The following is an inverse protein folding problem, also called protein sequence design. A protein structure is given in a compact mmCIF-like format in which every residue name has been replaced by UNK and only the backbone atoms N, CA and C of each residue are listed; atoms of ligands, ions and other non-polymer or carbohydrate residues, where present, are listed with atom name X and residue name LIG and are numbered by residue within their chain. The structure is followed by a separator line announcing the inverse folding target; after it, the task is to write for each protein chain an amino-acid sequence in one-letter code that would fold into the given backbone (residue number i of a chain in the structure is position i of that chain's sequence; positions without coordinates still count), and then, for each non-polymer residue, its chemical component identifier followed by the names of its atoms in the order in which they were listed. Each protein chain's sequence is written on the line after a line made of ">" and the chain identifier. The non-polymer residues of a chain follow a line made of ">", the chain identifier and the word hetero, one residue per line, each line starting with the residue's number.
data_IF_491580654640
#
_entry.id   IF_491580654640
#
_cell.length_a   1.000
_cell.length_b   1.000
_cell.length_c   1.000
_cell.angle_alpha   90.00
_cell.angle_beta   90.00
_cell.angle_gamma   90.00
#
_symmetry.space_group_name_H-M   'P 1'
#
loop_
_entity.id
_entity.type
_entity.pdbx_description
1 polymer ?
#
# COMPACT_ATOMS: atom_id res chain seq x y z
N UNK A 1 -3.23 -16.42 9.25
CA UNK A 1 -2.30 -16.76 8.22
C UNK A 1 -1.25 -15.59 8.48
N UNK A 2 -0.08 -15.93 7.26
CA UNK A 2 0.91 -14.96 6.34
C UNK A 2 1.23 -15.48 5.18
N UNK A 3 1.34 -14.48 4.37
CA UNK A 3 1.97 -14.01 3.02
C UNK A 3 2.61 -13.35 3.03
N UNK A 4 4.07 -13.59 2.14
CA UNK A 4 4.86 -12.79 1.33
C UNK A 4 5.08 -12.43 -0.20
N UNK A 5 4.77 -11.04 -0.80
CA UNK A 5 5.17 -11.38 -2.14
C UNK A 5 6.36 -9.96 -2.64
N UNK A 6 7.24 -10.55 -3.16
CA UNK A 6 8.39 -9.67 -3.85
C UNK A 6 8.56 -8.92 -5.37
N UNK A 7 8.21 -7.88 -5.00
CA UNK A 7 8.14 -7.71 -6.84
C UNK A 7 9.37 -7.01 -6.94
N UNK A 8 10.25 -7.10 -7.92
CA UNK A 8 11.25 -6.62 -8.41
C UNK A 8 10.57 -5.16 -9.27
N UNK A 9 11.26 -3.88 -8.91
CA UNK A 9 10.98 -2.80 -9.45
C UNK A 9 11.90 -2.58 -10.62
N UNK A 10 13.05 -2.48 -10.25
CA UNK A 10 13.98 -1.90 -11.43
C UNK A 10 14.33 -3.06 -11.99
N UNK A 11 14.07 -3.45 -13.07
CA UNK A 11 15.04 -4.47 -13.62
C UNK A 11 15.96 -4.55 -14.80
N UNK A 12 17.07 -4.80 -14.19
CA UNK A 12 18.31 -4.25 -15.59
C UNK A 12 18.27 -5.09 -16.95
N UNK A 13 17.49 -6.61 -16.97
CA UNK A 13 17.22 -7.11 -18.07
C UNK A 13 16.00 -6.52 -18.67
N UNK A 14 15.07 -5.41 -18.64
CA UNK A 14 13.95 -4.76 -18.87
C UNK A 14 14.58 -3.44 -19.07
N UNK A 15 14.85 -3.11 -20.26
CA UNK A 15 15.66 -1.84 -20.76
C UNK A 15 14.52 -0.82 -20.96
N UNK A 16 13.40 -1.63 -21.51
CA UNK A 16 12.64 -0.84 -21.91
C UNK A 16 11.54 -0.40 -21.04
N UNK A 17 11.32 -0.41 -19.55
CA UNK A 17 11.16 -0.22 -18.09
C UNK A 17 11.79 1.30 -17.61
N UNK A 18 11.44 1.93 -17.49
CA UNK A 18 11.62 3.43 -17.00
C UNK A 18 11.99 2.93 -15.50
N UNK A 19 13.17 3.31 -15.17
CA UNK A 19 14.07 3.02 -13.76
C UNK A 19 12.99 4.21 -12.56
N UNK A 20 12.92 3.31 -11.30
CA UNK A 20 12.29 4.76 -10.69
C UNK A 20 13.25 4.73 -9.87
N UNK A 21 13.03 5.86 -9.15
CA UNK A 21 14.45 6.29 -7.42
C UNK A 21 13.22 5.61 -6.56
N UNK A 22 14.62 5.61 -5.39
CA UNK A 22 13.33 5.32 -3.83
C UNK A 22 12.89 6.08 -3.38
N UNK A 23 12.92 7.15 -3.84
CA UNK A 23 11.70 8.73 -3.61
C UNK A 23 10.62 8.53 -3.97
N UNK A 24 10.48 8.17 -5.41
CA UNK A 24 9.67 8.14 -6.31
C UNK A 24 8.72 7.12 -5.71
N UNK A 25 9.60 5.51 -5.65
CA UNK A 25 8.93 4.70 -4.77
C UNK A 25 8.01 5.37 -3.73
N UNK A 26 8.63 5.62 -2.53
CA UNK A 26 8.25 6.24 -1.31
C UNK A 26 7.11 7.11 -1.42
N UNK A 27 7.44 8.36 -2.38
CA UNK A 27 6.41 9.17 -2.84
C UNK A 27 4.70 8.49 -3.02
N UNK A 28 5.41 7.16 -3.85
CA UNK A 28 3.98 6.20 -4.39
C UNK A 28 3.01 5.62 -3.41
N UNK A 29 4.14 5.31 -2.44
CA UNK A 29 3.44 4.78 -0.92
C UNK A 29 2.92 5.62 -0.41
N UNK A 30 3.44 6.80 0.04
CA UNK A 30 2.65 8.08 0.39
C UNK A 30 1.34 8.61 -0.04
N UNK A 31 1.19 8.29 -1.61
CA UNK A 31 -0.38 8.77 -2.15
C UNK A 31 -1.27 7.87 -2.00
N UNK A 32 -0.66 6.42 -2.27
CA UNK A 32 -1.15 5.58 -1.98
C UNK A 32 -1.82 5.13 -0.29
N UNK A 33 -1.48 6.06 0.49
CA UNK A 33 -1.46 5.94 1.86
C UNK A 33 -2.91 7.34 2.05
N UNK A 34 -2.54 8.11 1.21
CA UNK A 34 -3.65 9.44 1.17
C UNK A 34 -4.50 9.28 0.55
N UNK A 35 -4.27 9.22 -0.54
CA UNK A 35 -5.32 8.55 -1.15
C UNK A 35 -5.61 7.22 -2.33
N UNK A 36 -6.30 6.44 -1.38
CA UNK A 36 -6.06 4.92 -1.66
C UNK A 36 -7.10 4.43 -2.74
N UNK A 37 -7.66 5.85 -3.46
CA UNK A 37 -8.52 5.12 -4.14
C UNK A 37 -8.49 5.40 -5.69
N UNK A 38 -7.19 5.69 -5.91
CA UNK A 38 -6.57 5.65 -6.96
C UNK A 38 -5.37 4.71 -7.12
N UNK A 39 -5.38 3.51 -6.06
CA UNK A 39 -4.87 2.47 -6.32
C UNK A 39 -5.59 0.92 -5.91
N UNK A 40 -6.61 1.37 -5.01
CA UNK A 40 -7.54 0.09 -4.85
C UNK A 40 -8.88 0.09 -5.13
N UNK A 41 -8.85 -1.11 -6.67
CA UNK A 41 -9.67 -1.62 -6.81
C UNK A 41 -11.18 -1.57 -6.49
N UNK A 42 -12.39 -1.32 -6.46
CA UNK A 42 -13.64 -1.24 -5.94
C UNK A 42 -13.56 -0.37 -4.86
N UNK A 43 -12.65 0.29 -4.25
CA UNK A 43 -13.18 1.32 -3.41
C UNK A 43 -13.77 2.90 -3.89
N UNK A 44 -14.93 3.28 -3.31
CA UNK A 44 -15.39 4.07 -3.55
C UNK A 44 -14.89 5.73 -3.04
N UNK A 45 -14.95 5.76 -2.04
CA UNK A 45 -14.17 6.95 -1.04
C UNK A 45 -13.54 6.41 0.33
N UNK A 46 -11.99 7.27 0.21
CA UNK A 46 -11.35 7.48 1.76
C UNK A 46 -11.22 8.62 2.08
N UNK A 47 -12.02 8.62 3.86
CA UNK A 47 -11.87 9.52 4.16
C UNK A 47 -10.79 9.50 5.56
N UNK A 48 -10.14 10.68 5.33
CA UNK A 48 -8.89 10.54 6.52
C UNK A 48 -9.25 11.46 7.63
N UNK A 49 -9.35 11.18 9.08
CA UNK A 49 -9.93 11.58 10.02
C UNK A 49 -8.72 12.23 10.84
N UNK A 50 -7.56 11.60 10.78
CA UNK A 50 -6.44 12.05 11.64
C UNK A 50 -4.80 12.26 10.49
N UNK A 51 -3.97 13.13 10.85
CA UNK A 51 -3.05 12.76 9.71
C UNK A 51 -1.94 13.67 11.37
N UNK A 52 -1.41 12.23 12.03
CA UNK A 52 -0.02 13.00 13.14
C UNK A 52 1.66 12.62 12.50
N UNK A 53 2.23 13.87 13.42
CA UNK A 53 3.31 13.12 13.08
C UNK A 53 3.64 12.62 14.41
N UNK A 54 4.46 11.81 14.11
CA UNK A 54 5.27 10.77 15.32
C UNK A 54 6.17 10.97 15.19
N UNK A 55 7.44 11.43 15.67
CA UNK A 55 8.79 11.67 15.60
C UNK A 55 9.06 11.86 14.08
N UNK A 56 9.75 11.28 13.29
CA UNK A 56 9.64 11.02 11.88
C UNK A 56 8.61 10.63 10.68
N UNK A 57 7.82 9.46 11.49
CA UNK A 57 7.24 8.82 11.06
C UNK A 57 5.21 9.65 10.85
N UNK A 58 4.57 9.07 9.72
CA UNK A 58 3.12 9.80 9.56
C UNK A 58 2.49 8.82 9.93
N UNK A 59 1.39 9.05 10.99
CA UNK A 59 0.47 7.91 11.34
C UNK A 59 -0.91 8.81 11.03
N UNK A 60 -1.96 7.97 10.04
CA UNK A 60 -2.70 8.26 9.71
C UNK A 60 -4.03 7.20 10.06
N UNK A 61 -5.18 7.87 10.38
CA UNK A 61 -6.56 7.32 10.84
C UNK A 61 -7.63 7.37 9.72
N UNK A 62 -8.12 6.46 9.47
CA UNK A 62 -8.69 6.75 7.67
C UNK A 62 -9.97 5.66 7.83
N UNK A 63 -11.40 6.01 7.01
CA UNK A 63 -12.10 5.27 6.95
C UNK A 63 -12.04 4.82 5.40
N UNK A 64 -12.31 3.42 4.37
CA UNK A 64 -12.49 3.15 3.52
C UNK A 64 -13.75 2.62 3.25
N UNK A 65 -14.42 3.24 1.93
CA UNK A 65 -15.85 2.95 1.60
C UNK A 65 -16.22 2.43 0.60
N UNK A 66 -16.11 1.07 0.64
CA UNK A 66 -16.39 -0.01 -0.36
C UNK A 66 -17.84 0.58 -1.23
N UNK A 67 -18.53 0.90 -0.47
CA UNK A 67 -20.07 1.41 -0.35
C UNK A 67 -21.16 0.40 0.42
N UNK A 68 -20.74 -1.21 -0.28
CA UNK A 68 -21.20 -2.04 0.65
C UNK A 68 -20.86 -2.47 2.24
N UNK A 69 -19.66 -1.87 2.50
CA UNK A 69 -18.90 -2.25 3.14
C UNK A 69 -18.23 -0.98 3.57
N UNK A 70 -17.76 -0.54 5.41
CA UNK A 70 -16.72 0.45 5.61
C UNK A 70 -15.33 -0.36 6.43
N UNK A 71 -14.59 -0.13 6.22
CA UNK A 71 -13.12 -0.37 7.00
C UNK A 71 -12.51 0.37 7.15
N UNK A 72 -12.25 0.52 8.61
CA UNK A 72 -11.17 1.08 9.60
C UNK A 72 -9.64 0.78 9.99
N UNK A 73 -9.04 1.19 8.92
CA UNK A 73 -7.45 1.08 9.49
C UNK A 73 -6.53 2.42 9.87
N UNK A 74 -5.47 2.34 10.09
CA UNK A 74 -4.74 3.00 10.86
C UNK A 74 -3.38 2.86 10.33
N UNK A 75 -2.97 3.59 9.33
CA UNK A 75 -1.48 3.66 8.36
C UNK A 75 -0.23 3.89 9.07
N UNK A 76 1.17 3.56 9.27
CA UNK A 76 2.37 4.22 9.11
C UNK A 76 2.96 4.25 8.51
N UNK A 77 3.68 5.52 8.60
CA UNK A 77 4.20 5.93 7.22
C UNK A 77 6.04 6.05 7.53
N UNK A 78 6.78 5.07 7.43
CA UNK A 78 8.64 5.07 8.05
C UNK A 78 9.40 5.90 6.79
N UNK A 79 9.41 6.75 6.76
CA UNK A 79 10.36 7.93 5.50
C UNK A 79 11.46 7.12 4.66
N UNK A 80 10.85 6.96 3.60
CA UNK A 80 11.64 6.11 2.82
C UNK A 80 12.04 4.79 2.90
N UNK A 81 10.89 4.30 3.44
CA UNK A 81 11.55 2.20 4.32
C UNK A 81 9.95 1.83 3.95
N UNK A 82 8.74 2.25 4.27
CA UNK A 82 7.90 1.16 5.13
C UNK A 82 6.12 1.81 4.94
N UNK A 83 5.88 1.52 4.34
CA UNK A 83 4.14 1.77 4.55
C UNK A 83 3.54 0.32 5.47
N UNK A 84 2.77 0.82 6.20
CA UNK A 84 2.19 -0.19 7.49
C UNK A 84 1.21 0.22 7.74
N UNK A 85 -0.03 -0.98 7.60
CA UNK A 85 -1.36 -0.44 7.60
C UNK A 85 -1.90 -1.55 8.70
N UNK A 86 -2.59 -1.24 9.33
CA UNK A 86 -3.31 -2.29 10.85
C UNK A 86 -5.09 -1.85 10.41
N UNK A 87 -5.67 -2.83 9.80
CA UNK A 87 -6.83 -3.00 9.87
C UNK A 87 -8.07 -3.46 11.41
N UNK A 88 -8.40 -2.78 11.45
CA UNK A 88 -9.60 -3.50 12.44
C UNK A 88 -10.03 -4.52 12.47
N UNK A 89 -10.70 -5.63 12.90
CA UNK A 89 -11.48 -6.13 12.72
C UNK A 89 -12.68 -5.90 12.40
N UNK A 90 -13.60 -6.80 11.85
CA UNK A 90 -14.95 -6.06 11.33
C UNK A 90 -16.01 -7.15 11.63
N UNK A 91 -16.99 -7.16 11.25
CA UNK A 91 -18.27 -8.05 11.73
C UNK A 91 -18.17 -9.45 11.12
N UNK A 92 -17.48 -9.47 10.07
CA UNK A 92 -16.94 -10.77 8.73
C UNK A 92 -15.19 -10.75 8.68
N UNK A 93 -14.60 -10.40 9.05
CA UNK A 93 -12.94 -10.12 9.02
C UNK A 93 -12.28 -9.81 10.05
N UNK A 94 -10.98 -10.73 10.13
CA UNK A 94 -9.95 -10.65 11.39
C UNK A 94 -9.40 -9.58 11.49
N UNK A 95 -8.81 -9.17 12.63
CA UNK A 95 -7.49 -7.84 12.63
C UNK A 95 -6.84 -8.54 11.38
N UNK A 96 -5.96 -7.50 10.81
CA UNK A 96 -4.89 -8.29 9.78
C UNK A 96 -3.90 -6.41 9.96
N UNK A 97 -2.89 -6.94 9.40
CA UNK A 97 -1.66 -5.95 9.52
C UNK A 97 -1.69 -6.22 7.56
N UNK A 98 -0.98 -4.93 7.22
CA UNK A 98 -0.14 -5.02 5.79
C UNK A 98 0.93 -4.23 5.50
N UNK A 99 2.29 -4.49 5.38
CA UNK A 99 3.35 -3.93 5.56
C UNK A 99 4.25 -4.04 3.58
N UNK A 100 3.82 -2.96 3.60
CA UNK A 100 4.94 -2.22 2.10
C UNK A 100 6.61 -1.83 2.54
N UNK A 101 7.67 -2.78 2.47
CA UNK A 101 8.68 -2.74 2.64
C UNK A 101 9.99 -2.17 1.30
N UNK A 102 9.95 -1.03 1.76
CA UNK A 102 11.15 -0.98 0.44
C UNK A 102 12.66 -1.12 0.32
N UNK A 103 12.80 -1.89 -0.45
CA UNK A 103 14.16 -2.83 -0.31
C UNK A 103 15.17 -2.59 -1.55
N UNK A 104 16.66 -2.65 -1.47
CA UNK A 104 17.98 -1.79 -2.28
C UNK A 104 18.78 -2.59 -1.52
N UNK A 105 18.83 -4.19 -2.17
CA UNK A 105 20.15 -4.70 -1.62
C UNK A 105 21.58 -4.23 -2.65
N UNK A 106 21.39 -3.41 -3.64
CA UNK A 106 22.40 -3.07 -4.47
C UNK A 106 21.97 -1.54 -5.22
N UNK A 107 22.60 -0.59 -5.17
CA UNK A 107 22.37 0.92 -5.79
C UNK A 107 21.23 0.40 -6.91
N UNK A 108 20.22 1.49 -6.64
CA UNK A 108 19.13 1.19 -8.14
C UNK A 108 18.70 0.04 -7.69
N UNK A 109 18.63 -1.34 -7.27
CA UNK A 109 18.23 -2.28 -7.50
C UNK A 109 16.99 -2.64 -6.49
N UNK A 110 15.55 -1.99 -6.92
CA UNK A 110 14.52 -1.49 -6.09
C UNK A 110 13.91 -2.78 -6.16
N UNK A 111 13.31 -3.05 -4.70
CA UNK A 111 11.72 -4.16 -4.75
C UNK A 111 10.93 -3.25 -3.57
N UNK A 112 9.53 -4.00 -3.92
CA UNK A 112 8.78 -4.13 -2.99
C UNK A 112 8.14 -5.13 -2.30
N UNK A 113 8.57 -5.10 -1.05
CA UNK A 113 7.95 -6.56 -0.15
C UNK A 113 6.38 -5.95 0.29
N UNK A 114 5.56 -6.76 0.21
CA UNK A 114 4.51 -6.94 0.41
C UNK A 114 4.41 -7.97 1.82
N UNK A 115 4.19 -8.04 3.01
CA UNK A 115 3.86 -8.87 3.83
C UNK A 115 1.99 -8.30 4.05
N UNK A 116 1.39 -9.67 4.24
CA UNK A 116 -0.06 -9.91 4.90
C UNK A 116 -0.01 -10.41 6.30
N UNK A 117 -0.52 -10.44 7.33
CA UNK A 117 -1.20 -10.81 8.06
C UNK A 117 -2.15 -11.05 8.81
N UNK A 118 -2.85 -11.98 9.49
CA UNK A 118 -4.20 -11.53 9.69
C UNK A 118 -4.03 -12.42 10.84
N UNK A 119 -5.16 -12.16 12.13
CA UNK A 119 -5.38 -12.52 12.86
C UNK A 119 -6.60 -13.82 13.25
N UNK A 120 -6.37 -14.94 12.29
CA UNK A 120 -7.27 -16.20 12.83
C UNK A 120 -7.27 -16.38 13.98
N UNK A 121 -8.14 -15.84 15.10
CA UNK A 121 -8.39 -16.60 16.21
C UNK A 121 -8.63 -17.71 15.87
N UNK A 122 -8.13 -18.69 16.46
CA UNK A 122 -8.26 -20.29 16.53
C UNK A 122 -9.17 -20.86 17.34
N UNK A 123 -10.51 -20.61 16.25
CA UNK A 123 -11.91 -20.66 16.83
C UNK A 123 -12.98 -20.98 16.29
N UNK A 124 -12.82 -20.30 14.77
CA UNK A 124 -14.00 -20.75 13.65
C UNK A 124 -13.33 -20.92 12.70
N UNK A 125 -13.30 -22.05 11.87
CA UNK A 125 -13.24 -22.82 10.84
C UNK A 125 -11.85 -22.28 10.36
N UNK A 126 -10.77 -23.05 10.55
CA UNK A 126 -9.57 -22.61 9.18
C UNK A 126 -10.26 -22.71 8.20
N UNK A 127 -9.74 -21.49 7.52
CA UNK A 127 -10.25 -21.62 6.02
C UNK A 127 -9.59 -23.01 4.93
N UNK A 128 -10.58 -22.83 4.47
CA UNK A 128 -9.88 -24.12 3.78
C UNK A 128 -9.23 -23.87 2.47
N UNK A 129 -8.01 -24.45 1.53
CA UNK A 129 -7.00 -24.67 1.11
C UNK A 129 -7.60 -23.68 -0.22
N UNK A 130 -8.99 -23.91 -0.89
CA UNK A 130 -9.21 -22.78 -2.23
C UNK A 130 -9.53 -21.02 -1.62
N UNK A 131 -9.91 -21.39 -0.36
CA UNK A 131 -10.35 -19.85 0.04
C UNK A 131 -8.98 -19.35 0.15
N UNK A 132 -7.87 -20.18 1.10
CA UNK A 132 -6.13 -19.30 0.87
C UNK A 132 -6.15 -19.54 0.01
N UNK A 133 -6.01 -19.99 -1.30
CA UNK A 133 -5.40 -19.61 -2.59
C UNK A 133 -6.35 -18.70 -3.00
N UNK A 134 -7.35 -18.42 -3.78
CA UNK A 134 -8.07 -17.57 -3.84
C UNK A 134 -7.38 -15.75 -3.12
N UNK A 135 -7.87 -15.83 -1.76
CA UNK A 135 -7.15 -14.99 -1.17
C UNK A 135 -5.62 -14.29 -1.48
N UNK A 136 -4.46 -15.49 -1.43
CA UNK A 136 -3.24 -15.03 -1.91
C UNK A 136 -3.25 -14.51 -3.21
N UNK A 137 -4.05 -14.84 -4.27
CA UNK A 137 -3.92 -14.05 -6.03
C UNK A 137 -4.51 -13.08 -5.22
N UNK A 138 -5.90 -12.85 -5.17
CA UNK A 138 -6.12 -11.22 -4.54
C UNK A 138 -5.25 -10.53 -4.15
N UNK A 139 -4.10 -10.97 -3.44
CA UNK A 139 -2.99 -10.19 -2.56
C UNK A 139 -1.94 -10.06 -3.78
N UNK A 140 -1.87 -10.68 -4.40
CA UNK A 140 -0.44 -11.07 -5.43
C UNK A 140 -0.84 -9.91 -6.77
N UNK A 141 -2.31 -9.75 -7.12
CA UNK A 141 -3.00 -8.97 -8.35
C UNK A 141 -3.29 -7.55 -7.57
N UNK A 142 -3.44 -7.14 -6.36
CA UNK A 142 -3.43 -5.71 -5.64
C UNK A 142 -1.96 -5.37 -5.53
N UNK A 143 -0.46 -6.03 -5.02
CA UNK A 143 0.34 -5.55 -5.08
C UNK A 143 0.81 -5.08 -6.58
N UNK A 144 0.71 -6.27 -7.91
CA UNK A 144 0.81 -5.92 -9.31
C UNK A 144 0.19 -4.36 -9.73
N UNK A 145 -1.25 -4.46 -9.61
CA UNK A 145 -2.36 -3.16 -9.23
C UNK A 145 -1.34 -1.81 -8.83
N UNK A 146 -0.81 -2.07 -7.33
CA UNK A 146 -0.44 -0.85 -7.04
C UNK A 146 0.72 -0.53 -7.39
N UNK A 147 1.87 -1.52 -7.56
CA UNK A 147 2.97 -1.44 -8.74
C UNK A 147 2.97 -0.59 -10.13
N UNK A 148 1.94 -1.36 -10.58
CA UNK A 148 1.91 -0.58 -12.02
C UNK A 148 1.36 0.83 -12.19
N UNK A 149 0.36 1.14 -10.76
CA UNK A 149 -0.39 2.52 -10.73
C UNK A 149 0.88 3.55 -10.08
N UNK A 150 1.61 2.69 -9.65
CA UNK A 150 3.03 4.00 -8.90
C UNK A 150 3.73 4.37 -10.32
N UNK A 151 4.59 3.59 -11.26
CA UNK A 151 5.25 3.81 -12.16
C UNK A 151 4.19 4.44 -13.29
N UNK A 152 2.98 4.29 -13.48
CA UNK A 152 1.98 4.94 -14.38
C UNK A 152 2.23 7.07 -13.87
N UNK A 153 1.97 6.98 -12.53
CA UNK A 153 2.19 8.08 -11.71
C UNK A 153 3.74 9.00 -11.89
N UNK A 154 5.35 8.04 -11.74
CA UNK A 154 5.95 8.23 -12.46
C UNK A 154 6.23 8.84 -13.57
N UNK A 155 5.55 8.10 -14.33
CA UNK A 155 5.70 8.45 -15.69
C UNK A 155 5.12 9.80 -15.95
N UNK A 156 4.10 9.97 -15.76
CA UNK A 156 3.32 11.46 -15.71
C UNK A 156 4.06 12.64 -14.57
N UNK A 157 5.22 12.09 -14.02
CA UNK A 157 5.41 12.85 -13.48
C UNK A 157 5.45 13.46 -12.28
N UNK A 158 4.05 12.98 -11.65
CA UNK A 158 3.35 12.95 -10.57
C UNK A 158 4.35 12.62 -8.90
N UNK A 159 5.14 11.80 -8.83
CA UNK A 159 6.10 11.56 -8.07
C UNK A 159 7.49 12.33 -8.11
N UNK A 160 7.31 13.39 -9.34
CA UNK A 160 8.64 14.23 -9.05
C UNK A 160 8.94 15.43 -7.53
N UNK A 161 9.91 15.74 -7.84
CA UNK A 161 9.96 16.46 -6.20
C UNK A 161 9.11 18.26 -6.70
N UNK A 162 9.00 18.31 -7.76
CA UNK A 162 7.86 19.37 -8.35
C UNK A 162 6.79 19.50 -8.33
N UNK A 163 6.00 18.05 -7.97
CA UNK A 163 5.08 17.45 -8.19
C UNK A 163 4.17 17.58 -6.96
N UNK A 164 5.10 17.08 -5.65
CA UNK A 164 4.89 17.11 -4.67
C UNK A 164 4.84 18.28 -3.60
N UNK A 165 5.17 19.16 -4.64
CA UNK A 165 4.67 20.62 -3.91
C UNK A 165 3.07 20.88 -3.86
N UNK A 166 2.52 20.43 -5.16
CA UNK A 166 1.16 20.66 -5.75
C UNK A 166 0.02 19.62 -4.79
N UNK A 167 0.85 18.31 -4.22
CA UNK A 167 -0.15 17.88 -3.51
C UNK A 167 -0.24 18.21 -2.25
N UNK A 168 0.75 18.96 -1.38
CA UNK A 168 0.98 19.79 -0.31
C UNK A 168 -0.07 20.86 -0.23
N UNK A 169 -0.46 21.36 -1.74
CA UNK A 169 -1.72 22.28 -1.60
C UNK A 169 -3.18 22.04 -2.17
N UNK A 170 -3.22 21.09 -2.10
CA UNK A 170 -4.84 20.57 -2.40
C UNK A 170 -5.48 20.88 -1.00
N UNK A 171 -6.73 21.91 -1.19
CA UNK A 171 -7.15 22.08 0.00
C UNK A 171 -8.34 20.64 -0.02
N UNK A 172 -8.03 20.05 1.47
CA UNK A 172 -9.10 19.03 1.95
C UNK A 172 -10.54 19.42 2.01
N UNK A 173 -11.14 19.41 1.04
CA UNK A 173 -12.58 19.74 1.20
C UNK A 173 -12.97 18.39 1.87
#
# INVERSE_FOLDING_TARGET
>A
MRFEHLIQINDPLMPLLDTLTREQLWRGLVLRAEDPTQFVFGLETATIHSRRQVGEEIELLRTLDFGSFKVEDRVRLTPQSRSEIHTSAGPTWPASRMRIEIEEPQPELLFLRFIYESDETAGDCELDDVTTALRKQAYERADLDTVARIRALAEEGWLDETAARRLACIPKH
#
